data_IF_386186659166
#
_entry.id   IF_386186659166
#
_cell.length_a   1.000
_cell.length_b   1.000
_cell.length_c   1.000
_cell.angle_alpha   90.00
_cell.angle_beta   90.00
_cell.angle_gamma   90.00
#
_symmetry.space_group_name_H-M   'P 1'
#
loop_
_entity.id
_entity.type
_entity.pdbx_description
1 polymer ?
#
# COMPACT_ATOMS: atom_id res chain seq x y z
N UNK A 1 9.99 -9.14 13.23
CA UNK A 1 11.23 -7.97 13.11
C UNK A 1 11.09 -6.88 11.94
N UNK A 2 11.35 -6.83 10.88
CA UNK A 2 10.66 -5.94 9.76
C UNK A 2 9.42 -5.20 10.26
N UNK A 3 8.54 -5.15 10.42
CA UNK A 3 7.60 -4.30 11.44
C UNK A 3 7.81 -3.37 12.73
N UNK A 4 8.94 -4.15 13.14
CA UNK A 4 8.96 -3.70 14.49
C UNK A 4 10.21 -2.16 14.35
N UNK A 5 11.05 -2.53 13.05
CA UNK A 5 11.65 -1.53 12.78
C UNK A 5 11.29 -0.53 12.37
N UNK A 6 10.41 -0.54 11.30
CA UNK A 6 9.60 0.13 10.91
C UNK A 6 9.10 1.44 11.67
N UNK A 7 8.31 0.46 13.25
CA UNK A 7 7.74 1.35 13.79
C UNK A 7 8.94 2.45 14.40
N UNK A 8 10.05 1.80 14.60
CA UNK A 8 11.29 3.04 15.56
C UNK A 8 11.54 3.73 14.61
N UNK A 9 11.63 3.56 13.58
CA UNK A 9 12.02 4.29 12.35
C UNK A 9 10.94 5.73 12.18
N UNK A 10 9.36 5.01 12.66
CA UNK A 10 8.47 5.96 12.12
C UNK A 10 8.42 6.70 13.51
N UNK A 11 8.55 6.44 15.02
CA UNK A 11 8.74 7.20 16.05
C UNK A 11 10.02 8.03 16.11
N UNK A 12 10.73 8.11 15.68
CA UNK A 12 11.88 8.96 15.17
C UNK A 12 11.74 9.99 14.29
N UNK A 13 10.80 9.61 12.91
CA UNK A 13 10.10 10.81 11.79
C UNK A 13 9.27 11.79 12.84
N UNK A 14 8.95 10.99 13.56
CA UNK A 14 7.40 11.87 14.51
C UNK A 14 7.92 13.30 15.49
N UNK A 15 9.06 12.52 15.85
CA UNK A 15 9.73 13.89 16.44
C UNK A 15 10.65 14.75 15.33
N UNK A 16 10.65 14.52 14.18
CA UNK A 16 11.22 15.58 13.72
C UNK A 16 10.93 16.62 13.11
N UNK A 17 9.52 17.41 13.50
CA UNK A 17 8.44 18.71 13.68
C UNK A 17 8.41 19.23 12.07
N UNK A 18 8.32 17.77 11.04
CA UNK A 18 7.93 18.44 10.00
C UNK A 18 6.91 17.84 9.56
N UNK A 19 6.58 17.85 8.97
CA UNK A 19 4.74 17.15 7.96
C UNK A 19 5.90 15.56 7.42
N UNK A 20 5.45 14.00 7.70
CA UNK A 20 5.93 13.25 6.51
C UNK A 20 4.48 12.19 6.48
N UNK A 21 4.70 11.65 5.30
CA UNK A 21 3.86 11.30 4.56
C UNK A 21 4.90 9.48 4.63
N UNK A 22 4.22 8.25 5.19
CA UNK A 22 4.47 7.18 5.16
C UNK A 22 3.32 6.33 3.98
N UNK A 23 3.96 5.56 3.74
CA UNK A 23 3.44 4.31 2.81
C UNK A 23 4.18 3.57 3.92
N UNK A 24 2.91 2.47 4.51
CA UNK A 24 3.75 1.23 5.12
C UNK A 24 2.20 -0.07 4.81
N UNK A 25 2.93 -1.14 5.22
CA UNK A 25 2.11 -2.34 5.57
C UNK A 25 2.25 -3.34 6.63
N UNK A 26 2.30 -2.09 8.09
CA UNK A 26 1.95 -2.24 9.36
C UNK A 26 0.26 -2.71 9.75
N UNK A 27 0.80 -3.79 10.07
CA UNK A 27 -0.70 -3.86 10.92
C UNK A 27 -1.95 -3.32 11.64
N UNK A 28 -3.07 -3.26 11.29
CA UNK A 28 -4.14 -2.20 11.81
C UNK A 28 -4.05 -2.08 13.21
N UNK A 29 -3.56 -2.83 14.01
CA UNK A 29 -4.13 -3.46 15.41
C UNK A 29 -2.31 -2.28 15.94
N UNK A 30 -1.12 -2.44 14.86
CA UNK A 30 -0.37 -1.30 15.50
C UNK A 30 -0.29 0.22 15.56
N UNK A 31 -1.05 0.10 14.01
CA UNK A 31 -1.57 1.73 13.22
C UNK A 31 -2.44 2.42 14.72
N UNK A 32 -3.24 1.66 15.07
CA UNK A 32 -4.16 2.13 16.19
C UNK A 32 -3.37 2.42 17.23
N UNK A 33 -3.05 1.53 17.61
CA UNK A 33 -1.87 2.14 19.19
C UNK A 33 -0.86 3.16 18.47
N UNK A 34 -0.70 3.28 17.69
CA UNK A 34 0.96 4.47 17.14
C UNK A 34 -0.02 6.12 16.77
N UNK A 35 -0.55 5.42 15.78
CA UNK A 35 -0.90 6.83 14.82
C UNK A 35 -2.40 7.67 15.43
N UNK A 36 -1.52 8.84 15.38
CA UNK A 36 -3.02 9.74 15.75
C UNK A 36 -4.40 9.82 14.16
N UNK A 37 -5.50 9.81 15.18
CA UNK A 37 -7.02 9.96 14.54
C UNK A 37 -6.49 10.86 13.45
N UNK A 38 -7.12 10.50 12.42
CA UNK A 38 -7.35 11.23 10.92
C UNK A 38 -5.80 11.14 10.42
N UNK A 39 -5.00 10.32 10.70
CA UNK A 39 -3.69 10.40 10.29
C UNK A 39 -3.13 9.24 9.20
N UNK A 40 -4.15 8.21 9.59
CA UNK A 40 -4.53 7.25 8.52
C UNK A 40 -5.39 6.85 7.82
N UNK A 41 -5.15 6.49 6.15
CA UNK A 41 -5.84 6.54 5.13
C UNK A 41 -5.25 4.81 4.44
N UNK A 42 -6.18 4.03 4.88
CA UNK A 42 -6.32 3.14 4.41
C UNK A 42 -6.05 2.45 2.33
N UNK A 43 -5.62 2.53 1.17
CA UNK A 43 -5.91 2.60 0.24
C UNK A 43 -6.02 0.54 -0.21
N UNK A 44 -6.64 0.44 -0.32
CA UNK A 44 -7.47 -0.87 -1.25
C UNK A 44 -7.87 -0.86 -2.43
N UNK A 45 -6.84 -2.15 -3.22
CA UNK A 45 -7.10 -2.49 -4.21
C UNK A 45 -8.21 -3.85 -4.03
N UNK A 46 -9.16 -4.35 -5.21
CA UNK A 46 -9.63 -5.43 -5.24
C UNK A 46 -8.25 -6.95 -5.19
N UNK A 47 -8.55 -7.66 -4.27
CA UNK A 47 -7.05 -8.62 -4.50
C UNK A 47 -7.59 -9.37 -5.51
N UNK A 48 -7.85 -9.37 -6.18
CA UNK A 48 -8.05 -9.94 -7.84
C UNK A 48 -7.17 -9.00 -8.79
N UNK A 49 -7.28 -7.65 -8.80
CA UNK A 49 -6.68 -6.47 -9.71
C UNK A 49 -5.13 -6.46 -9.10
N UNK A 50 -5.17 -6.29 -7.96
CA UNK A 50 -3.64 -6.87 -7.09
C UNK A 50 -2.94 -7.65 -7.92
N UNK A 51 -3.46 -9.12 -7.94
CA UNK A 51 -2.72 -10.36 -8.56
C UNK A 51 -2.49 -10.26 -9.85
N UNK A 52 -4.00 -9.86 -10.57
CA UNK A 52 -3.19 -9.81 -12.31
C UNK A 52 -2.67 -8.86 -12.64
N UNK A 53 -2.27 -7.24 -11.91
CA UNK A 53 -2.14 -6.47 -12.49
C UNK A 53 -0.10 -6.20 -11.36
N UNK A 54 -0.40 -6.97 -11.00
CA UNK A 54 1.16 -6.97 -10.53
C UNK A 54 2.40 -6.13 -11.05
N UNK A 55 2.47 -7.27 -12.42
CA UNK A 55 3.44 -6.85 -13.28
C UNK A 55 3.48 -6.01 -14.48
N UNK A 56 1.69 -5.39 -14.61
CA UNK A 56 1.61 -4.50 -15.66
C UNK A 56 2.43 -3.17 -15.45
N UNK A 57 2.74 -2.99 -14.20
CA UNK A 57 3.18 -1.77 -13.69
C UNK A 57 4.79 -1.61 -13.98
N UNK A 58 4.78 -0.47 -14.24
CA UNK A 58 6.54 -0.07 -15.15
C UNK A 58 7.53 0.07 -14.00
N UNK A 59 7.24 -0.19 -13.16
CA UNK A 59 8.07 -0.40 -11.46
C UNK A 59 9.34 -1.52 -11.48
N UNK A 60 10.76 -0.77 -11.84
CA UNK A 60 12.29 -1.13 -12.04
C UNK A 60 12.18 -2.92 -11.61
N UNK A 61 11.50 -2.48 -10.11
CA UNK A 61 11.77 -3.55 -9.20
C UNK A 61 10.92 -4.74 -9.54
N UNK A 62 9.55 -4.71 -9.78
CA UNK A 62 8.72 -5.22 -10.50
C UNK A 62 9.14 -6.45 -12.00
N UNK A 63 9.68 -5.23 -12.66
CA UNK A 63 10.30 -5.72 -14.01
C UNK A 63 11.18 -6.69 -14.06
N UNK A 64 12.64 -6.27 -13.24
CA UNK A 64 13.06 -7.20 -12.72
C UNK A 64 12.87 -8.31 -12.11
N UNK A 65 12.32 -8.81 -10.67
CA UNK A 65 11.26 -9.61 -10.45
C UNK A 65 11.05 -10.44 -11.51
N UNK A 66 10.04 -10.03 -12.89
CA UNK A 66 9.38 -10.85 -13.61
C UNK A 66 10.42 -11.32 -14.72
N UNK A 67 11.56 -10.76 -14.93
CA UNK A 67 12.62 -11.27 -15.42
C UNK A 67 13.48 -12.50 -14.94
N UNK A 68 13.53 -12.38 -13.63
CA UNK A 68 13.50 -13.41 -12.70
C UNK A 68 12.54 -14.79 -13.29
N UNK A 69 11.74 -14.79 -12.86
CA UNK A 69 10.74 -15.72 -13.09
C UNK A 69 10.83 -16.54 -14.50
N UNK A 70 10.82 -15.56 -15.66
CA UNK A 70 10.76 -16.14 -16.59
C UNK A 70 12.33 -17.05 -17.12
N UNK A 71 13.51 -16.33 -16.26
CA UNK A 71 15.05 -17.11 -16.37
C UNK A 71 14.76 -18.39 -15.83
N UNK A 72 13.78 -18.80 -14.49
CA UNK A 72 13.64 -19.82 -13.89
C UNK A 72 13.44 -21.35 -15.46
N UNK A 73 14.06 -22.47 -14.72
CA UNK A 73 14.20 -23.83 -15.70
C UNK A 73 12.44 -24.16 -15.80
N UNK A 74 11.36 -23.25 -15.11
CA UNK A 74 9.83 -23.85 -15.45
C UNK A 74 9.48 -21.97 -15.00
N UNK A 75 9.60 -21.55 -16.23
CA UNK A 75 8.85 -20.46 -16.10
C UNK A 75 7.31 -20.50 -15.45
N UNK A 76 7.02 -21.54 -16.40
CA UNK A 76 5.33 -21.45 -15.63
C UNK A 76 4.74 -21.49 -14.08
N UNK A 77 5.68 -22.90 -13.92
CA UNK A 77 5.43 -23.24 -12.55
C UNK A 77 5.93 -22.03 -11.14
N UNK A 78 7.13 -21.36 -11.93
CA UNK A 78 7.15 -20.09 -11.17
C UNK A 78 6.51 -19.52 -10.96
N UNK A 79 6.05 -18.90 -12.22
CA UNK A 79 4.52 -17.63 -12.17
C UNK A 79 3.84 -17.81 -11.38
N UNK A 80 3.18 -19.17 -11.30
CA UNK A 80 2.04 -19.81 -10.86
C UNK A 80 2.35 -20.23 -9.04
N UNK A 81 3.25 -20.65 -8.97
CA UNK A 81 3.67 -19.85 -7.20
C UNK A 81 4.09 -18.73 -7.09
N UNK A 82 4.30 -18.28 -7.61
CA UNK A 82 4.09 -16.34 -7.23
C UNK A 82 3.09 -15.55 -7.29
N UNK A 83 2.25 -16.27 -8.46
CA UNK A 83 0.92 -15.67 -7.96
C UNK A 83 -0.07 -16.23 -7.16
N UNK A 84 -0.05 -17.31 -6.41
CA UNK A 84 -0.49 -18.22 -5.68
C UNK A 84 -0.05 -17.80 -4.12
N UNK A 85 1.60 -17.42 -3.92
CA UNK A 85 1.94 -16.44 -2.95
C UNK A 85 1.22 -14.85 -2.73
N UNK A 86 0.93 -14.26 -4.15
CA UNK A 86 0.31 -12.72 -4.18
C UNK A 86 -0.78 -12.62 -3.27
N UNK A 87 -1.84 -14.12 -4.02
CA UNK A 87 -3.34 -13.98 -3.43
C UNK A 87 -3.74 -14.73 -2.53
N UNK A 88 -2.43 -15.03 -1.59
CA UNK A 88 -2.28 -15.26 0.09
C UNK A 88 -2.28 -14.10 1.02
N UNK A 89 -1.13 -13.50 0.34
CA UNK A 89 -1.23 -12.09 1.09
C UNK A 89 -1.82 -11.20 1.08
N UNK A 90 -2.85 -11.19 -0.81
CA UNK A 90 -4.06 -10.32 -1.20
C UNK A 90 -5.44 -11.30 -0.89
N UNK A 91 -5.68 -11.72 0.28
CA UNK A 91 -6.42 -12.98 0.54
C UNK A 91 -8.17 -12.25 1.24
N UNK A 92 -9.50 -12.58 0.37
CA UNK A 92 -10.29 -11.79 0.82
C UNK A 92 -10.53 -11.59 2.29
N UNK A 93 -9.77 -12.27 3.33
CA UNK A 93 -9.60 -12.06 4.81
C UNK A 93 -9.24 -10.96 4.98
N UNK A 94 -7.67 -10.67 4.61
CA UNK A 94 -6.68 -9.92 4.51
C UNK A 94 -7.57 -8.50 4.46
N UNK A 95 -8.06 -8.63 2.82
CA UNK A 95 -8.67 -7.37 2.74
C UNK A 95 -9.74 -7.00 3.49
N UNK A 96 -10.77 -7.83 3.71
CA UNK A 96 -11.54 -7.45 4.83
C UNK A 96 -11.11 -6.87 6.34
N UNK A 97 -10.03 -7.69 6.84
CA UNK A 97 -9.80 -7.35 8.09
C UNK A 97 -8.97 -5.67 7.88
N UNK A 98 -8.88 -5.13 6.72
CA UNK A 98 -8.36 -3.69 6.21
C UNK A 98 -9.88 -2.88 6.31
N UNK A 99 -10.52 -3.54 5.81
CA UNK A 99 -11.88 -2.68 5.36
C UNK A 99 -12.17 -2.61 6.71
N UNK A 100 -12.80 -3.57 7.32
CA UNK A 100 -12.85 -3.21 9.02
C UNK A 100 -11.69 -2.78 10.02
N UNK A 101 -11.46 -2.34 9.97
CA UNK A 101 -9.77 -1.95 10.64
C UNK A 101 -10.44 -0.72 11.41
N UNK A 102 -11.41 -0.15 11.26
CA UNK A 102 -11.81 1.55 11.39
C UNK A 102 -11.27 2.68 11.12
N UNK A 103 -9.97 2.50 10.19
CA UNK A 103 -9.73 3.74 9.42
C UNK A 103 -10.26 4.09 8.29
N UNK A 104 -10.48 5.08 7.89
CA UNK A 104 -10.69 5.66 6.46
C UNK A 104 -10.32 4.71 5.53
N UNK A 105 -11.18 4.33 4.48
CA UNK A 105 -11.03 3.21 3.59
C UNK A 105 -11.31 4.41 2.13
N UNK A 106 -10.17 4.04 1.40
CA UNK A 106 -10.31 4.66 -0.45
C UNK A 106 -9.84 3.34 -0.98
N UNK A 107 -11.19 3.13 -1.54
CA UNK A 107 -11.23 2.04 -2.61
C UNK A 107 -10.67 2.40 -4.02
N UNK A 108 -9.72 1.52 -4.59
CA UNK A 108 -9.69 2.03 -6.19
C UNK A 108 -10.39 1.20 -7.04
N UNK A 109 -10.95 2.27 -7.68
CA UNK A 109 -11.91 2.16 -8.19
C UNK A 109 -11.46 1.58 -9.91
N UNK A 110 -12.12 1.65 -10.80
CA UNK A 110 -11.14 0.92 -11.96
C UNK A 110 -11.94 2.34 -13.21
N UNK A 111 -11.29 2.85 -13.88
CA UNK A 111 -11.34 4.01 -14.09
C UNK A 111 -11.18 5.59 -13.45
N UNK A 112 -10.86 5.77 -12.01
CA UNK A 112 -10.55 6.64 -11.30
C UNK A 112 -8.96 6.61 -11.94
N UNK A 113 -8.46 7.66 -12.19
CA UNK A 113 -6.78 9.11 -12.36
C UNK A 113 -6.55 8.82 -11.19
N UNK A 114 -5.22 8.54 -11.46
CA UNK A 114 -4.08 8.72 -10.37
C UNK A 114 -4.57 10.41 -9.61
N UNK A 115 -4.65 11.00 -10.15
CA UNK A 115 -5.03 12.72 -9.66
C UNK A 115 -6.55 12.89 -9.18
N UNK A 116 -7.57 11.86 -9.43
CA UNK A 116 -8.37 12.01 -8.64
C UNK A 116 -8.45 11.18 -7.33
N UNK A 117 -7.77 9.94 -7.70
CA UNK A 117 -7.46 9.26 -6.10
C UNK A 117 -6.64 10.26 -5.05
N UNK A 118 -5.61 11.30 -5.70
CA UNK A 118 -4.82 11.89 -4.86
C UNK A 118 -5.20 12.99 -4.03
N UNK A 119 -6.67 13.94 -5.35
CA UNK A 119 -7.70 14.98 -4.69
C UNK A 119 -8.13 14.12 -3.72
N UNK A 120 -8.88 12.76 -3.62
CA UNK A 120 -9.76 12.03 -2.84
C UNK A 120 -8.76 11.97 -1.01
N UNK A 121 -8.04 11.73 -1.25
CA UNK A 121 -6.46 11.16 -0.30
C UNK A 121 -6.13 12.59 0.55
N UNK A 122 -5.91 13.64 -0.60
CA UNK A 122 -6.00 14.98 -0.25
C UNK A 122 -6.95 15.38 1.10
N UNK A 123 -8.27 15.25 -0.09
CA UNK A 123 -9.18 15.91 1.23
C UNK A 123 -9.21 14.39 2.44
N UNK A 124 -9.42 13.48 2.72
CA UNK A 124 -9.29 12.54 3.95
C UNK A 124 -8.42 12.78 4.59
N UNK A 125 -7.04 13.64 4.46
CA UNK A 125 -6.25 14.14 5.31
C UNK A 125 -6.46 15.82 5.58
N UNK A 126 -7.58 16.20 5.18
CA UNK A 126 -7.38 17.85 5.01
C UNK A 126 -6.28 18.47 4.46
N UNK A 127 -5.34 18.26 3.65
CA UNK A 127 -4.52 18.65 2.75
C UNK A 127 -5.55 19.84 1.98
N UNK A 128 -5.86 21.15 2.69
CA UNK A 128 -6.22 22.21 1.19
C UNK A 128 -5.26 22.95 1.12
N UNK A 129 -4.80 22.55 -0.61
CA UNK A 129 -4.09 23.25 -1.07
C UNK A 129 -4.21 24.54 -0.39
N UNK A 130 -3.09 24.93 -0.18
CA UNK A 130 -2.71 26.32 0.79
C UNK A 130 -1.24 26.43 0.68
N UNK A 131 -0.79 26.37 -0.69
CA UNK A 131 0.78 26.65 -0.60
C UNK A 131 1.45 27.06 -1.62
N UNK A 132 1.04 28.45 -1.99
CA UNK A 132 1.91 28.78 -3.02
C UNK A 132 3.76 28.47 -3.15
N UNK A 133 4.43 28.15 -3.91
CA UNK A 133 5.66 27.70 -4.19
C UNK A 133 6.02 29.40 -3.77
N UNK A 134 7.24 29.76 -2.82
CA UNK A 134 8.28 30.44 -2.50
C UNK A 134 9.35 30.12 -3.05
#
# INVERSE_FOLDING_TARGET
ECARLELEILETLRGCGKPVFVDTNLPAGWLREWALPGHVLILLAPPETSVRRFFERPDREKQFLYRLLLEESDPQAAMDNFRAGLSRINSPARYAAWEHSGFPVLRREEGRTEEETLALAAGMFALTGGGSPC
#
